data_IF_431414614218
#
_entry.id   IF_431414614218
#
_cell.length_a   1.000
_cell.length_b   1.000
_cell.length_c   1.000
_cell.angle_alpha   90.00
_cell.angle_beta   90.00
_cell.angle_gamma   90.00
#
_symmetry.space_group_name_H-M   'P 1'
#
loop_
_entity.id
_entity.type
_entity.pdbx_description
1 polymer ?
#
# COMPACT_ATOMS: atom_id res chain seq x y z
N UNK A 1 -15.49 -10.21 1.05
CA UNK A 1 -14.70 -9.52 1.51
C UNK A 1 -13.87 -9.44 2.57
N UNK A 2 -14.87 -9.65 3.78
CA UNK A 2 -14.82 -10.38 5.27
C UNK A 2 -13.27 -11.49 5.44
N UNK A 3 -12.97 -12.30 4.87
CA UNK A 3 -12.02 -13.17 4.95
C UNK A 3 -10.32 -12.47 4.21
N UNK A 4 -10.79 -11.36 3.30
CA UNK A 4 -9.49 -11.29 2.82
C UNK A 4 -9.06 -10.01 3.90
N UNK A 5 -9.89 -8.64 4.45
CA UNK A 5 -9.79 -7.89 5.51
C UNK A 5 -9.19 -8.56 6.25
N UNK A 6 -9.47 -9.85 7.11
CA UNK A 6 -9.41 -11.04 7.90
C UNK A 6 -7.70 -11.16 7.78
N UNK A 7 -7.25 -11.69 6.59
CA UNK A 7 -6.17 -11.59 6.47
C UNK A 7 -5.26 -11.16 6.53
N UNK A 8 -5.58 -9.75 6.02
CA UNK A 8 -4.63 -8.26 6.10
C UNK A 8 -4.47 -8.31 7.68
N UNK A 9 -5.38 -8.22 8.16
CA UNK A 9 -4.91 -7.46 9.40
C UNK A 9 -4.32 -8.90 10.35
N UNK A 10 -4.30 -10.09 10.27
CA UNK A 10 -3.45 -11.06 10.47
C UNK A 10 -2.11 -10.70 10.30
N UNK A 11 -2.04 -10.25 8.95
CA UNK A 11 -1.02 -10.45 7.81
C UNK A 11 -0.42 -8.66 7.30
N UNK A 12 -0.59 -7.67 8.24
CA UNK A 12 -0.57 -6.44 7.15
C UNK A 12 0.56 -6.19 6.53
N UNK A 13 1.92 -6.75 6.93
CA UNK A 13 2.98 -7.05 6.20
C UNK A 13 2.96 -7.57 4.42
N UNK A 14 1.79 -8.19 4.54
CA UNK A 14 1.31 -8.54 2.57
C UNK A 14 0.51 -7.51 2.15
N UNK A 15 0.01 -5.86 3.29
CA UNK A 15 0.71 -4.84 2.31
C UNK A 15 1.52 -3.83 1.95
N UNK A 16 1.98 -3.46 3.33
CA UNK A 16 3.70 -2.88 3.51
C UNK A 16 4.34 -3.28 5.14
N UNK A 17 5.17 -3.55 4.75
CA UNK A 17 6.42 -3.86 6.02
C UNK A 17 6.26 -2.90 6.73
N UNK A 18 5.66 -3.09 8.28
CA UNK A 18 5.87 -2.37 9.39
C UNK A 18 4.44 -1.35 9.25
N UNK A 19 3.47 -1.65 8.86
CA UNK A 19 2.14 -1.24 9.14
C UNK A 19 1.37 -1.98 9.92
N UNK A 20 0.78 -1.38 10.76
CA UNK A 20 0.19 -1.63 11.92
C UNK A 20 -1.65 -1.08 11.50
N UNK A 21 -2.85 -2.22 11.53
CA UNK A 21 -4.04 -1.95 11.25
C UNK A 21 -4.17 -1.68 12.76
N UNK A 22 -4.84 -0.82 13.12
CA UNK A 22 -5.47 0.25 14.04
C UNK A 22 -7.31 -0.06 13.95
N UNK A 23 -7.57 -0.06 12.82
CA UNK A 23 -9.34 -0.65 12.80
C UNK A 23 -9.73 -0.78 11.60
N UNK A 24 -10.61 -1.71 11.62
CA UNK A 24 -11.48 -2.06 10.59
C UNK A 24 -12.65 -1.46 10.86
N UNK A 25 -13.15 -1.41 8.82
CA UNK A 25 -14.27 -0.45 8.91
C UNK A 25 -14.47 1.04 9.68
N UNK A 26 -13.28 1.57 9.38
CA UNK A 26 -13.76 3.23 9.82
C UNK A 26 -14.84 3.84 9.27
N UNK A 27 -15.67 4.13 10.40
CA UNK A 27 -17.13 4.84 9.72
C UNK A 27 -16.99 6.55 9.82
N UNK A 28 -17.61 6.64 8.15
CA UNK A 28 -16.86 8.39 7.86
C UNK A 28 -18.28 8.47 7.28
N UNK A 29 -18.13 10.13 7.26
CA UNK A 29 -20.05 10.77 6.34
C UNK A 29 -20.23 9.78 4.88
N UNK A 30 -18.71 9.62 4.11
CA UNK A 30 -19.21 9.28 2.97
C UNK A 30 -19.17 7.37 2.91
N UNK A 31 -19.05 6.86 3.96
CA UNK A 31 -19.71 5.45 4.06
C UNK A 31 -18.48 4.87 4.66
N UNK A 32 -17.86 3.62 4.72
CA UNK A 32 -16.72 3.13 5.95
C UNK A 32 -15.44 3.07 4.81
N UNK A 33 -14.21 3.10 5.40
CA UNK A 33 -12.70 3.03 5.04
C UNK A 33 -12.73 1.63 5.63
N UNK A 34 -12.50 0.51 4.72
CA UNK A 34 -12.23 -0.86 4.83
C UNK A 34 -10.88 -1.00 5.85
N UNK A 35 -9.59 -0.83 6.28
CA UNK A 35 -8.83 -0.42 6.55
C UNK A 35 -8.03 0.68 6.95
N UNK A 36 -8.26 1.09 8.57
CA UNK A 36 -7.18 2.39 9.25
C UNK A 36 -5.95 1.89 9.69
N UNK A 37 -4.81 2.41 9.57
CA UNK A 37 -3.54 1.55 9.67
C UNK A 37 -2.64 2.66 10.04
N UNK A 38 -1.46 2.32 10.75
CA UNK A 38 -0.29 3.38 11.03
C UNK A 38 0.78 2.73 10.50
N UNK A 39 1.87 3.64 9.52
CA UNK A 39 2.64 3.27 8.85
C UNK A 39 4.17 2.78 9.57
N UNK A 40 5.28 2.27 9.19
CA UNK A 40 6.40 2.68 9.61
C UNK A 40 7.16 3.61 10.41
N UNK A 41 6.71 4.82 9.81
CA UNK A 41 6.66 6.67 9.73
C UNK A 41 6.00 6.81 11.27
N UNK A 42 5.03 6.18 11.26
CA UNK A 42 3.94 6.59 12.33
C UNK A 42 2.34 7.33 11.91
N UNK A 43 2.65 7.16 10.25
CA UNK A 43 1.40 8.21 9.80
C UNK A 43 0.20 7.57 9.64
N UNK A 44 -0.70 7.98 9.33
CA UNK A 44 -1.87 7.73 9.29
C UNK A 44 -2.00 7.02 7.97
N UNK A 45 -2.69 6.04 7.73
CA UNK A 45 -2.96 5.44 6.14
C UNK A 45 -4.36 4.98 6.56
N UNK A 46 -4.71 4.59 5.12
CA UNK A 46 -6.30 4.08 4.81
C UNK A 46 -5.80 3.52 3.68
N UNK A 47 -6.43 1.77 3.67
CA UNK A 47 -5.92 0.93 3.11
C UNK A 47 -7.04 0.39 2.46
N UNK A 48 -7.81 0.17 1.25
CA UNK A 48 -8.77 0.11 0.49
C UNK A 48 -8.22 -1.51 -0.51
N UNK A 49 -9.00 -2.71 0.15
CA UNK A 49 -8.62 -3.96 -0.54
C UNK A 49 -9.29 -4.22 -1.63
N UNK A 50 -8.93 -4.37 -3.00
CA UNK A 50 -9.27 -4.80 -3.41
C UNK A 50 -9.39 -6.63 -4.21
N UNK A 51 -10.00 -7.57 -4.33
CA UNK A 51 -10.36 -9.27 -4.15
C UNK A 51 -9.37 -8.82 -5.52
N UNK A 52 -10.13 -8.40 -6.60
CA UNK A 52 -9.31 -8.42 -8.08
C UNK A 52 -8.78 -7.22 -8.57
N UNK A 53 -8.90 -6.66 -10.45
CA UNK A 53 -7.62 -5.88 -10.79
C UNK A 53 -8.48 -4.58 -10.24
N UNK A 54 -7.94 -3.62 -9.53
CA UNK A 54 -8.19 -2.38 -9.09
C UNK A 54 -8.63 -1.40 -10.30
N UNK A 55 -9.88 -1.17 -10.76
CA UNK A 55 -10.00 -0.33 -11.71
C UNK A 55 -10.19 1.60 -11.00
N UNK A 56 -10.54 2.53 -12.19
CA UNK A 56 -11.06 3.79 -12.27
C UNK A 56 -11.65 3.94 -10.94
N UNK A 57 -12.86 3.42 -10.89
CA UNK A 57 -13.87 3.28 -9.80
C UNK A 57 -13.39 3.08 -8.63
N UNK A 58 -12.37 2.04 -8.51
CA UNK A 58 -11.94 2.01 -6.94
C UNK A 58 -10.64 2.63 -6.66
N UNK A 59 -9.77 3.88 -7.36
CA UNK A 59 -9.31 4.95 -7.50
C UNK A 59 -9.69 6.20 -7.19
N UNK A 60 -11.18 6.43 -8.03
CA UNK A 60 -12.02 7.70 -7.76
C UNK A 60 -12.71 7.27 -6.22
N UNK A 61 -13.31 6.14 -5.52
CA UNK A 61 -14.19 5.92 -4.64
C UNK A 61 -12.46 6.12 -3.47
N UNK A 62 -11.88 5.66 -3.56
CA UNK A 62 -10.15 5.94 -2.39
C UNK A 62 -9.97 7.36 -2.00
N UNK A 63 -10.38 8.11 -3.40
CA UNK A 63 -10.05 9.42 -3.60
C UNK A 63 -11.26 10.73 -2.85
N UNK A 64 -12.22 10.24 -2.78
CA UNK A 64 -13.42 10.23 -2.10
C UNK A 64 -13.38 10.05 -0.99
N UNK A 65 -12.80 8.73 -0.10
CA UNK A 65 -12.73 8.68 1.48
C UNK A 65 -11.59 9.30 1.77
N UNK A 66 -10.38 9.64 1.25
CA UNK A 66 -9.50 10.29 1.84
C UNK A 66 -9.48 12.04 2.07
N UNK A 67 -10.41 12.35 1.15
CA UNK A 67 -11.14 13.33 1.01
C UNK A 67 -11.78 13.86 2.15
N UNK A 68 -12.42 12.97 2.51
CA UNK A 68 -13.78 13.28 3.62
C UNK A 68 -13.06 12.86 4.99
N UNK A 69 -12.25 11.90 5.41
CA UNK A 69 -10.78 11.56 6.29
C UNK A 69 -10.26 12.65 7.11
N UNK A 70 -9.60 13.49 5.98
CA UNK A 70 -8.89 14.85 5.98
C UNK A 70 -9.97 16.00 6.32
N UNK A 71 -11.04 15.80 6.06
CA UNK A 71 -12.42 16.90 6.93
C UNK A 71 -12.55 16.21 8.29
N UNK A 72 -12.30 14.88 8.58
CA UNK A 72 -13.15 14.43 9.97
C UNK A 72 -11.94 14.57 11.18
N UNK A 73 -11.06 15.34 11.09
CA UNK A 73 -9.76 15.78 11.96
C UNK A 73 -9.12 14.70 12.35
N UNK A 74 -8.32 13.68 11.93
CA UNK A 74 -8.07 12.63 11.37
C UNK A 74 -6.27 13.85 10.98
N UNK A 75 -6.46 14.74 10.05
CA UNK A 75 -5.37 15.31 9.64
C UNK A 75 -4.72 14.87 8.13
N UNK A 76 -3.36 15.10 7.81
CA UNK A 76 -3.23 14.13 6.48
C UNK A 76 -3.19 12.70 6.62
N UNK A 77 -3.62 11.96 5.83
CA UNK A 77 -3.93 11.10 5.48
C UNK A 77 -2.63 10.30 4.40
N UNK A 78 -2.40 9.09 4.73
CA UNK A 78 -2.10 8.41 3.20
C UNK A 78 -2.92 7.18 2.72
N UNK A 79 -2.90 7.07 1.74
CA UNK A 79 -3.86 5.71 1.02
C UNK A 79 -2.98 4.62 0.69
N UNK A 80 -3.80 3.65 0.58
CA UNK A 80 -2.98 2.21 -0.46
C UNK A 80 -4.10 1.66 -1.18
N UNK A 81 -4.48 1.35 -2.30
CA UNK A 81 -5.39 0.31 -2.99
C UNK A 81 -4.46 -0.90 -2.94
N UNK A 82 -5.33 -1.74 -2.37
CA UNK A 82 -4.51 -2.86 -1.92
C UNK A 82 -5.05 -4.11 -3.27
N UNK A 83 -4.08 -4.46 -3.96
CA UNK A 83 -5.15 -4.81 -5.06
C UNK A 83 -4.21 -6.29 -5.73
N UNK A 84 -4.40 -7.36 -6.41
CA UNK A 84 -3.28 -7.85 -7.79
C UNK A 84 -3.23 -7.36 -8.68
N UNK A 85 -3.68 -6.30 -9.05
CA UNK A 85 -3.07 -5.08 -10.49
C UNK A 85 -4.25 -4.45 -10.32
N UNK A 86 -3.40 -3.42 -11.42
CA UNK A 86 -4.51 -2.40 -11.75
C UNK A 86 -4.40 -2.12 -12.86
N UNK A 87 -5.63 -1.62 -13.45
CA UNK A 87 -5.37 -0.68 -15.04
C UNK A 87 -4.95 0.37 -15.36
N UNK A 88 -4.46 0.33 -16.71
CA UNK A 88 -3.80 1.41 -17.23
C UNK A 88 -4.46 2.60 -16.94
N UNK A 89 -5.73 3.10 -17.40
CA UNK A 89 -6.43 3.95 -17.07
C UNK A 89 -6.36 4.34 -15.89
N UNK A 90 -6.67 2.79 -14.38
CA UNK A 90 -6.63 3.82 -13.85
C UNK A 90 -5.74 4.37 -12.64
N UNK A 91 -4.22 3.33 -13.24
CA UNK A 91 -2.61 4.26 -13.01
C UNK A 91 -2.72 5.70 -13.30
N UNK A 92 -3.28 5.91 -14.75
CA UNK A 92 -3.13 6.83 -15.28
C UNK A 92 -4.24 8.38 -14.44
N UNK A 93 -5.15 7.89 -13.77
CA UNK A 93 -5.79 8.88 -12.79
C UNK A 93 -5.52 8.72 -11.78
N UNK A 94 -4.43 7.77 -11.08
CA UNK A 94 -3.79 8.52 -9.74
C UNK A 94 -3.23 9.83 -9.98
N UNK A 95 -3.35 10.84 -8.61
CA UNK A 95 -2.36 11.84 -8.73
C UNK A 95 -0.90 11.75 -8.37
N UNK A 96 -0.13 12.31 -9.25
CA UNK A 96 1.49 12.18 -8.99
C UNK A 96 1.88 12.32 -7.48
N UNK A 97 1.20 13.02 -6.80
CA UNK A 97 1.73 13.04 -5.29
C UNK A 97 1.41 11.72 -4.52
N UNK A 98 0.34 10.81 -5.38
CA UNK A 98 0.05 9.70 -4.68
C UNK A 98 1.51 8.33 -4.55
N UNK A 99 2.03 9.05 -3.47
CA UNK A 99 3.30 8.18 -2.90
C UNK A 99 3.52 6.62 -3.01
N UNK A 100 1.56 6.02 -2.85
CA UNK A 100 1.80 4.33 -2.56
C UNK A 100 0.67 3.88 -2.95
N UNK A 101 0.43 4.76 -4.20
CA UNK A 101 -0.47 3.34 -5.28
C UNK A 101 0.64 2.07 -5.20
N UNK A 102 1.44 1.15 -4.34
CA UNK A 102 2.03 0.43 -4.25
C UNK A 102 1.11 -0.67 -4.19
N UNK A 103 0.85 -1.74 -5.23
CA UNK A 103 0.64 -2.69 -5.39
C UNK A 103 1.29 -3.61 -4.78
N UNK A 104 1.02 -3.98 -3.50
CA UNK A 104 1.44 -4.65 -2.90
C UNK A 104 2.20 -6.30 -3.78
N UNK A 105 3.57 -6.61 -3.80
CA UNK A 105 3.74 -8.40 -4.14
C UNK A 105 3.53 -8.65 -2.95
N UNK A 106 2.36 -9.74 -3.24
CA UNK A 106 1.52 -10.92 -2.32
C UNK A 106 0.05 -10.32 -2.65
N UNK A 107 -0.74 -9.89 -2.93
CA UNK A 107 -2.33 -10.33 -3.59
C UNK A 107 -1.91 -11.39 -4.68
N UNK A 108 -0.61 -11.35 -5.15
CA UNK A 108 -0.85 -12.43 -6.48
C UNK A 108 -0.13 -13.76 -6.42
N UNK A 109 -1.54 -14.92 -6.29
CA UNK A 109 -1.56 -16.33 -6.69
C UNK A 109 -0.82 -17.23 -5.44
N UNK A 110 -1.33 -17.92 -4.82
CA UNK A 110 -1.38 -19.21 -4.57
C UNK A 110 -0.53 -20.01 -5.37
N UNK A 111 0.31 -19.80 -6.26
CA UNK A 111 0.84 -21.02 -7.02
C UNK A 111 2.19 -20.79 -7.70
N UNK A 112 2.96 -21.60 -6.99
CA UNK A 112 4.08 -22.41 -7.41
C UNK A 112 5.11 -21.87 -9.08
N UNK A 113 6.53 -21.53 -8.57
CA UNK A 113 7.88 -21.75 -8.85
C UNK A 113 7.65 -21.37 -10.45
N UNK A 114 8.98 -20.36 -10.91
CA UNK A 114 10.37 -20.71 -11.05
C UNK A 114 11.31 -19.37 -11.04
N UNK A 115 12.42 -19.36 -10.74
CA UNK A 115 13.09 -18.20 -11.20
C UNK A 115 14.00 -18.96 -12.36
N UNK A 116 14.88 -17.85 -13.23
CA UNK A 116 15.71 -18.04 -14.13
C UNK A 116 17.28 -17.15 -13.14
N UNK A 117 17.92 -17.59 -13.32
CA UNK A 117 19.27 -17.18 -13.00
C UNK A 117 19.94 -15.64 -12.95
N UNK A 118 20.14 -14.91 -11.81
CA UNK A 118 20.49 -13.67 -11.75
C UNK A 118 22.45 -13.81 -12.35
N UNK A 119 22.65 -13.27 -13.76
CA UNK A 119 24.04 -12.68 -13.45
C UNK A 119 24.05 -11.35 -13.88
N UNK A 120 24.67 -10.29 -12.95
CA UNK A 120 26.04 -10.08 -13.33
C UNK A 120 26.58 -8.82 -11.77
N UNK A 121 27.25 -9.48 -11.06
CA UNK A 121 28.10 -9.44 -10.43
C UNK A 121 28.26 -7.31 -10.42
N UNK A 122 27.86 -6.41 -9.26
CA UNK A 122 28.72 -5.18 -9.48
C UNK A 122 29.10 -4.94 -7.95
N UNK A 123 30.56 -5.44 -7.59
CA UNK A 123 31.26 -5.39 -6.11
C UNK A 123 30.89 -3.19 -5.82
N UNK A 124 30.95 -2.75 -4.51
CA UNK A 124 31.29 -1.50 -4.65
C UNK A 124 32.79 -1.20 -4.28
N UNK A 125 33.29 -0.03 -4.37
CA UNK A 125 34.90 0.43 -4.68
C UNK A 125 35.34 0.52 -3.08
N UNK A 126 36.54 -0.24 -3.14
CA UNK A 126 37.20 -0.40 -1.54
C UNK A 126 37.01 1.57 -0.76
N UNK A 127 36.90 1.44 0.71
CA UNK A 127 37.07 3.03 1.45
C UNK A 127 38.63 2.82 1.95
N UNK A 128 38.97 4.40 1.12
CA UNK A 128 40.69 3.94 2.01
C UNK A 128 40.35 4.57 3.16
N UNK A 129 41.48 4.88 4.17
CA UNK A 129 41.63 4.73 5.06
C UNK A 129 42.20 6.14 4.96
N UNK A 130 42.30 6.97 6.91
CA UNK A 130 42.87 8.26 6.71
C UNK A 130 44.09 8.15 6.90
N UNK A 131 45.21 8.53 6.81
CA UNK A 131 46.78 8.74 7.45
C UNK A 131 46.75 9.90 7.96
N UNK A 132 47.09 10.46 9.05
CA UNK A 132 47.54 11.80 9.53
C UNK A 132 48.98 12.22 9.44
N UNK A 133 49.33 13.09 8.89
CA UNK A 133 50.63 13.66 9.68
C UNK A 133 50.60 15.09 9.00
#
# INVERSE_FOLDING_TARGET
MKQMQDALVRHPELIEPGLTVLDRELLIDSGGIDLYARDAQGRSVVVEPKRGRATQDGVSQLGRDVATVQKSGIGTVWSILAAPSITAPALNRTPGDWHSARLAPGLMLLHQRSCPPCSTEQSPPPFKRASQT
#
